data_IF_779400546168
#
_entry.id   IF_779400546168
#
_cell.length_a   1.000
_cell.length_b   1.000
_cell.length_c   1.000
_cell.angle_alpha   90.00
_cell.angle_beta   90.00
_cell.angle_gamma   90.00
#
_symmetry.space_group_name_H-M   'P 1'
#
loop_
_entity.id
_entity.type
_entity.pdbx_description
1 polymer ?
#
# COMPACT_ATOMS: atom_id res chain seq x y z
N UNK A 1 -19.71 23.62 -16.64
CA UNK A 1 -19.76 24.49 -15.81
C UNK A 1 -20.93 25.19 -15.16
N UNK A 2 -21.82 24.45 -15.26
CA UNK A 2 -23.37 24.47 -14.58
C UNK A 2 -23.92 24.66 -13.31
N UNK A 3 -22.86 24.12 -12.60
CA UNK A 3 -23.55 23.85 -10.77
C UNK A 3 -23.10 25.01 -10.27
N UNK A 4 -22.10 26.14 -10.41
CA UNK A 4 -22.22 27.13 -9.67
C UNK A 4 -22.78 28.17 -9.89
N UNK A 5 -24.17 28.24 -10.82
CA UNK A 5 -25.26 28.84 -11.30
C UNK A 5 -26.29 28.37 -10.48
N UNK A 6 -26.71 27.33 -10.30
CA UNK A 6 -27.44 26.26 -9.15
C UNK A 6 -27.62 26.65 -7.68
N UNK A 7 -26.78 27.03 -7.23
CA UNK A 7 -26.30 26.96 -5.74
C UNK A 7 -26.51 26.20 -5.19
N UNK A 8 -27.05 25.94 -3.83
CA UNK A 8 -27.42 25.18 -2.55
C UNK A 8 -28.55 23.97 -3.45
N UNK A 9 -28.52 23.70 -4.65
CA UNK A 9 -29.48 22.47 -4.99
C UNK A 9 -28.24 21.59 -5.61
N UNK A 10 -27.39 22.12 -5.85
CA UNK A 10 -26.04 21.41 -6.47
C UNK A 10 -25.17 20.64 -5.72
N UNK A 11 -25.50 20.90 -3.84
CA UNK A 11 -24.53 20.21 -2.80
C UNK A 11 -24.73 18.92 -2.90
N UNK A 12 -25.54 18.19 -3.09
CA UNK A 12 -25.69 16.41 -2.87
C UNK A 12 -24.64 15.91 -4.36
N UNK A 13 -24.95 16.90 -5.57
CA UNK A 13 -23.91 16.36 -6.61
C UNK A 13 -22.66 17.08 -6.25
N UNK A 14 -22.16 18.20 -5.63
CA UNK A 14 -20.65 18.33 -5.11
C UNK A 14 -20.04 17.13 -3.96
N UNK A 15 -20.92 16.44 -3.15
CA UNK A 15 -20.62 15.71 -2.46
C UNK A 15 -20.22 14.59 -2.98
N UNK A 16 -21.22 13.99 -4.13
CA UNK A 16 -20.74 12.61 -4.66
C UNK A 16 -19.62 12.94 -5.43
N UNK A 17 -19.32 14.36 -6.63
CA UNK A 17 -18.02 14.08 -6.57
C UNK A 17 -17.02 13.94 -5.97
N UNK A 18 -17.02 14.51 -4.80
CA UNK A 18 -15.42 14.31 -3.76
C UNK A 18 -15.82 13.16 -3.19
N UNK A 19 -16.67 12.56 -3.21
CA UNK A 19 -16.88 11.00 -2.59
C UNK A 19 -16.23 10.31 -3.73
N UNK A 20 -16.74 10.17 -4.75
CA UNK A 20 -15.88 9.42 -6.28
C UNK A 20 -14.36 9.39 -5.96
N UNK A 21 -13.86 11.17 -5.90
CA UNK A 21 -12.49 11.45 -6.08
C UNK A 21 -11.65 10.81 -4.66
N UNK A 22 -12.20 10.92 -3.76
CA UNK A 22 -12.23 10.95 -2.91
C UNK A 22 -11.56 8.74 -2.99
N UNK A 23 -12.49 7.99 -2.67
CA UNK A 23 -12.58 6.77 -3.10
C UNK A 23 -11.20 6.02 -4.10
N UNK A 24 -11.29 7.23 -5.20
CA UNK A 24 -10.30 6.68 -6.14
C UNK A 24 -8.86 6.73 -5.41
N UNK A 25 -8.82 8.27 -4.76
CA UNK A 25 -7.39 8.57 -4.17
C UNK A 25 -6.83 7.58 -2.78
N UNK A 26 -8.09 6.88 -2.53
CA UNK A 26 -7.98 5.76 -1.14
C UNK A 26 -7.54 4.93 -1.69
N UNK A 27 -7.83 4.41 -3.10
CA UNK A 27 -7.75 3.32 -3.91
C UNK A 27 -5.97 3.20 -4.20
N UNK A 28 -5.52 4.35 -4.76
CA UNK A 28 -4.58 4.85 -5.29
C UNK A 28 -3.31 4.50 -3.97
N UNK A 29 -3.77 5.19 -3.29
CA UNK A 29 -2.73 5.23 -1.41
C UNK A 29 -2.43 3.68 -1.34
N UNK A 30 -3.77 2.95 -1.49
CA UNK A 30 -3.67 1.66 -0.80
C UNK A 30 -2.77 1.10 -1.98
N UNK A 31 -3.07 0.62 -3.20
CA UNK A 31 -1.54 0.28 -4.36
C UNK A 31 0.17 0.68 -3.73
N UNK A 32 -0.13 1.77 -4.05
CA UNK A 32 1.11 2.36 -3.50
C UNK A 32 1.72 1.87 -1.89
N UNK A 33 1.17 2.02 -1.14
CA UNK A 33 1.31 1.56 0.09
C UNK A 33 1.58 0.21 0.07
N UNK A 34 1.40 -0.82 -0.77
CA UNK A 34 1.26 -2.21 -0.99
C UNK A 34 2.34 -2.22 -1.62
N UNK A 35 3.02 -1.56 -2.85
CA UNK A 35 4.06 -1.60 -3.18
C UNK A 35 5.44 -1.05 -2.09
N UNK A 36 5.04 -0.16 -1.47
CA UNK A 36 5.91 -0.01 -0.21
C UNK A 36 6.25 -0.82 0.53
N UNK A 37 5.46 -1.64 0.90
CA UNK A 37 5.37 -2.67 1.92
C UNK A 37 6.58 -3.70 1.00
N UNK A 38 5.95 -4.02 -0.41
CA UNK A 38 6.85 -4.94 -0.87
C UNK A 38 8.71 -4.73 -0.97
N UNK A 39 9.01 -3.16 -0.79
CA UNK A 39 10.24 -2.32 -1.22
C UNK A 39 10.75 -2.71 0.04
N UNK A 40 9.98 -2.10 1.14
CA UNK A 40 10.61 -2.75 2.64
C UNK A 40 10.95 -4.12 2.93
N UNK A 41 9.87 -5.08 2.66
CA UNK A 41 10.50 -6.18 2.32
C UNK A 41 11.70 -6.59 2.08
N UNK A 42 11.85 -6.40 0.81
CA UNK A 42 12.85 -6.54 -0.14
C UNK A 42 14.32 -5.71 0.06
N UNK A 43 14.09 -4.78 0.83
CA UNK A 43 15.46 -4.03 1.31
C UNK A 43 15.94 -4.79 2.83
N UNK A 44 14.85 -5.33 3.59
CA UNK A 44 15.89 -5.85 4.77
C UNK A 44 15.90 -7.60 3.91
N UNK A 45 15.39 -7.77 2.76
CA UNK A 45 15.52 -9.33 2.78
C UNK A 45 17.27 -8.99 1.85
N UNK A 46 17.61 -8.72 0.95
CA UNK A 46 19.17 -8.01 0.47
C UNK A 46 19.94 -7.86 1.60
N UNK A 47 19.13 -6.98 2.51
CA UNK A 47 20.19 -6.87 3.78
C UNK A 47 20.63 -8.41 4.57
N UNK A 48 20.05 -8.49 4.66
CA UNK A 48 20.05 -9.91 5.31
C UNK A 48 20.93 -11.48 4.05
N UNK A 49 20.27 -11.03 3.26
CA UNK A 49 21.64 -12.21 2.22
C UNK A 49 22.72 -11.31 1.77
N UNK A 50 23.31 -9.88 2.17
CA UNK A 50 24.34 -9.36 1.72
C UNK A 50 25.06 -10.04 3.28
N UNK A 51 24.36 -9.72 4.55
CA UNK A 51 24.83 -10.07 5.53
C UNK A 51 25.65 -11.67 5.33
N UNK A 52 24.79 -12.65 5.27
CA UNK A 52 25.09 -14.17 5.11
C UNK A 52 25.88 -14.48 3.78
N UNK A 53 26.06 -13.69 3.05
CA UNK A 53 26.48 -13.83 1.49
C UNK A 53 25.62 -14.89 0.51
N UNK A 54 24.44 -15.05 1.17
CA UNK A 54 23.83 -16.21 0.65
C UNK A 54 22.16 -15.89 0.67
N UNK A 55 21.16 -16.53 0.19
CA UNK A 55 19.95 -16.43 0.38
C UNK A 55 19.52 -17.38 0.98
N UNK A 56 20.24 -18.90 0.97
CA UNK A 56 19.49 -19.99 1.81
C UNK A 56 18.74 -20.27 2.91
N UNK A 57 19.10 -19.16 4.03
CA UNK A 57 18.60 -19.16 5.58
C UNK A 57 17.43 -18.27 5.25
N UNK A 58 17.20 -17.24 3.91
CA UNK A 58 15.90 -16.65 3.88
C UNK A 58 14.53 -17.45 3.49
N UNK A 59 15.20 -18.73 2.44
CA UNK A 59 14.32 -19.63 2.18
C UNK A 59 13.64 -20.68 3.36
N UNK A 60 13.95 -20.79 3.80
CA UNK A 60 13.32 -21.21 5.42
C UNK A 60 12.91 -20.02 6.24
N UNK A 61 13.31 -18.97 6.34
CA UNK A 61 12.39 -17.98 7.21
C UNK A 61 11.36 -17.75 6.67
N UNK A 62 10.96 -17.66 5.13
CA UNK A 62 9.67 -16.67 4.66
C UNK A 62 8.57 -18.35 4.59
N UNK A 63 7.20 -17.95 4.81
CA UNK A 63 7.06 -16.85 5.67
C UNK A 63 7.09 -16.75 7.12
N UNK A 64 7.50 -18.42 7.48
CA UNK A 64 6.88 -18.12 8.92
C UNK A 64 7.56 -17.39 10.16
N UNK A 65 8.47 -16.71 9.74
CA UNK A 65 9.88 -16.81 10.63
C UNK A 65 10.49 -15.22 10.41
N UNK A 66 10.03 -14.69 9.98
CA UNK A 66 10.30 -13.63 9.92
C UNK A 66 10.07 -12.56 11.08
N UNK A 67 10.75 -11.39 11.00
CA UNK A 67 10.53 -10.45 11.71
C UNK A 67 9.01 -9.92 12.02
N UNK A 68 8.28 -9.59 13.01
CA UNK A 68 7.41 -9.29 13.11
C UNK A 68 6.52 -8.12 12.38
N UNK A 69 7.07 -6.81 12.53
CA UNK A 69 7.38 -5.76 11.37
C UNK A 69 7.48 -6.17 9.72
N UNK A 70 8.42 -6.87 9.29
CA UNK A 70 8.73 -7.17 7.83
C UNK A 70 7.65 -8.61 7.48
N UNK A 71 7.25 -9.38 8.88
CA UNK A 71 6.06 -10.16 8.16
C UNK A 71 4.98 -9.43 7.80
N UNK A 72 4.44 -8.05 8.84
CA UNK A 72 3.58 -7.78 8.12
C UNK A 72 3.48 -7.09 6.73
N UNK A 73 4.88 -6.59 6.81
CA UNK A 73 5.12 -5.47 5.14
C UNK A 73 5.25 -6.83 3.95
N UNK A 74 5.29 -7.74 4.45
CA UNK A 74 5.23 -9.07 3.54
C UNK A 74 3.68 -9.72 3.07
N UNK A 75 3.00 -9.83 4.28
CA UNK A 75 1.73 -10.35 4.11
C UNK A 75 0.82 -8.78 3.12
N UNK A 76 0.95 -7.55 3.91
CA UNK A 76 0.58 -6.33 3.18
C UNK A 76 0.84 -6.31 1.66
N UNK A 77 1.83 -6.65 1.65
CA UNK A 77 2.65 -6.64 0.12
C UNK A 77 1.76 -7.91 -0.60
N UNK A 78 1.69 -8.94 -0.46
CA UNK A 78 1.05 -10.73 -1.02
C UNK A 78 -0.61 -10.61 -0.67
N UNK A 79 -1.16 -9.51 -0.20
CA UNK A 79 -2.37 -9.54 0.20
C UNK A 79 -3.53 -9.36 -1.01
#
# INVERSE_FOLDING_TARGET
MDWCVEGSATYPQRKAMFEERKAHMEAEIAHMNRALNMLKFKCWYYEQAIKDGSEDRLKELIPDHLPEEIRKAYENAHC
#
